data_IF_675970269505
#
_entry.id   IF_675970269505
#
_cell.length_a   1.000
_cell.length_b   1.000
_cell.length_c   1.000
_cell.angle_alpha   90.00
_cell.angle_beta   90.00
_cell.angle_gamma   90.00
#
_symmetry.space_group_name_H-M   'P 1'
#
loop_
_entity.id
_entity.type
_entity.pdbx_description
1 polymer ?
#
# COMPACT_ATOMS: atom_id res chain seq x y z
N UNK A 1 10.62 6.28 -8.80
CA UNK A 1 10.77 5.08 -8.58
C UNK A 1 12.04 4.51 -8.07
N UNK A 2 12.47 4.20 -7.06
CA UNK A 2 13.79 3.82 -6.87
C UNK A 2 14.41 3.08 -8.04
N UNK A 3 15.83 3.27 -8.19
CA UNK A 3 16.67 2.02 -8.83
C UNK A 3 17.72 1.53 -7.29
N UNK A 4 16.64 0.69 -7.05
CA UNK A 4 17.59 -0.57 -6.13
C UNK A 4 18.98 -1.07 -7.25
N UNK A 5 20.11 -0.92 -6.37
CA UNK A 5 21.64 -1.31 -6.64
C UNK A 5 21.96 -2.38 -5.81
N UNK A 6 21.86 -3.24 -6.64
CA UNK A 6 22.75 -4.95 -6.43
C UNK A 6 24.06 -4.84 -5.93
N UNK A 7 23.86 -5.70 -4.64
CA UNK A 7 25.73 -6.04 -4.96
C UNK A 7 26.27 -7.62 -4.91
N UNK A 8 26.92 -8.36 -5.42
CA UNK A 8 27.31 -9.20 -5.71
C UNK A 8 28.24 -9.94 -5.03
N UNK A 9 27.53 -11.32 -4.40
CA UNK A 9 27.98 -12.51 -3.82
C UNK A 9 27.18 -13.23 -4.61
N UNK A 10 28.69 -13.96 -5.64
CA UNK A 10 28.45 -14.84 -6.48
C UNK A 10 28.80 -16.31 -5.20
N UNK A 11 27.63 -17.44 -5.40
CA UNK A 11 28.12 -18.70 -5.20
C UNK A 11 26.95 -19.60 -6.32
N UNK A 12 27.47 -20.42 -6.98
CA UNK A 12 26.77 -21.25 -7.51
C UNK A 12 26.88 -22.39 -6.49
N UNK A 13 25.27 -23.04 -6.78
CA UNK A 13 24.53 -23.83 -5.79
C UNK A 13 24.03 -25.16 -7.14
N UNK A 14 24.61 -26.28 -7.07
CA UNK A 14 24.23 -27.25 -7.85
C UNK A 14 23.27 -27.57 -8.10
N UNK A 15 22.33 -28.27 -9.45
CA UNK A 15 20.86 -28.61 -9.28
C UNK A 15 21.02 -30.13 -8.96
N UNK A 16 20.02 -30.73 -8.04
CA UNK A 16 19.76 -31.68 -7.94
C UNK A 16 18.30 -32.40 -8.04
N UNK A 17 18.30 -33.03 -9.46
CA UNK A 17 17.05 -33.59 -10.04
C UNK A 17 16.35 -34.08 -9.39
N UNK A 18 14.77 -34.35 -9.24
CA UNK A 18 14.17 -35.36 -9.11
C UNK A 18 12.77 -34.85 -9.80
N UNK A 19 12.62 -35.82 -10.57
CA UNK A 19 11.02 -35.75 -11.67
C UNK A 19 10.04 -36.57 -10.96
N UNK A 20 9.03 -35.78 -10.94
CA UNK A 20 7.68 -37.09 -10.70
C UNK A 20 6.99 -36.37 -11.44
N UNK A 21 6.27 -37.28 -12.51
CA UNK A 21 5.32 -36.71 -14.01
C UNK A 21 4.03 -37.14 -13.05
N UNK A 22 2.86 -36.11 -13.26
CA UNK A 22 1.71 -36.82 -13.27
C UNK A 22 0.90 -36.86 -14.50
N UNK A 23 0.49 -37.46 -15.35
CA UNK A 23 0.19 -38.32 -17.21
C UNK A 23 -1.45 -38.38 -16.44
N UNK A 24 -2.23 -38.11 -17.27
CA UNK A 24 -3.93 -38.66 -18.09
C UNK A 24 -4.98 -38.64 -16.47
N UNK A 25 -6.20 -37.66 -17.41
CA UNK A 25 -7.51 -38.59 -17.92
C UNK A 25 -7.93 -37.77 -18.91
N UNK A 26 -7.71 -38.62 -20.04
CA UNK A 26 -8.99 -38.25 -21.45
C UNK A 26 -10.16 -39.06 -21.08
N UNK A 27 -11.09 -38.34 -21.23
CA UNK A 27 -12.42 -38.54 -21.74
C UNK A 27 -13.27 -37.81 -22.13
N UNK A 28 -13.73 -37.47 -23.14
CA UNK A 28 -14.13 -36.49 -24.53
C UNK A 28 -16.13 -37.09 -24.94
N UNK A 29 -16.87 -35.83 -24.73
CA UNK A 29 -18.21 -35.92 -24.95
C UNK A 29 -17.97 -34.57 -25.85
N UNK A 30 -18.62 -35.13 -27.02
CA UNK A 30 -18.99 -34.66 -28.44
C UNK A 30 -19.81 -33.14 -28.97
N UNK A 31 -19.75 -32.61 -29.42
CA UNK A 31 -20.60 -31.99 -30.52
C UNK A 31 -21.82 -30.99 -30.12
N UNK A 32 -21.80 -30.06 -30.59
CA UNK A 32 -22.76 -29.06 -31.22
C UNK A 32 -23.00 -27.74 -31.03
N UNK A 33 -22.78 -26.88 -31.98
CA UNK A 33 -23.06 -25.46 -32.40
C UNK A 33 -24.29 -25.17 -33.14
N UNK A 34 -25.14 -24.41 -33.20
CA UNK A 34 -25.30 -23.09 -34.09
C UNK A 34 -25.36 -21.74 -33.43
N UNK A 35 -24.81 -20.91 -34.15
CA UNK A 35 -25.02 -19.30 -33.86
C UNK A 35 -26.38 -19.16 -34.85
N UNK A 36 -26.70 -17.39 -33.69
CA UNK A 36 -27.77 -17.37 -34.67
C UNK A 36 -27.75 -15.86 -33.85
N UNK A 37 -28.38 -14.62 -34.82
CA UNK A 37 -27.89 -13.34 -34.96
C UNK A 37 -29.41 -12.45 -33.87
N UNK A 38 -29.24 -10.92 -33.35
CA UNK A 38 -29.52 -10.15 -33.55
C UNK A 38 -30.68 -10.12 -32.91
N UNK A 39 -30.99 -9.20 -31.86
CA UNK A 39 -31.78 -7.78 -31.89
C UNK A 39 -31.68 -7.43 -30.66
N UNK A 40 -32.01 -6.21 -30.47
CA UNK A 40 -31.38 -4.95 -29.21
C UNK A 40 -33.63 -4.86 -29.73
N UNK A 41 -34.33 -4.06 -28.89
CA UNK A 41 -34.55 -3.00 -28.37
C UNK A 41 -34.63 -2.56 -27.00
N UNK A 42 -33.62 -0.93 -26.78
CA UNK A 42 -34.53 0.33 -26.43
C UNK A 42 -36.09 -0.02 -25.37
N UNK A 43 -35.89 0.43 -24.36
CA UNK A 43 -36.73 1.32 -22.89
C UNK A 43 -38.11 1.69 -23.50
N UNK A 44 -39.16 1.90 -22.79
CA UNK A 44 -39.34 3.40 -22.05
C UNK A 44 -39.55 3.15 -20.59
N UNK A 45 -39.47 4.10 -19.52
CA UNK A 45 -40.11 4.50 -18.50
C UNK A 45 -41.28 5.34 -19.01
N UNK A 46 -42.46 5.35 -18.27
CA UNK A 46 -41.86 6.97 -17.41
C UNK A 46 -43.17 6.75 -16.03
N UNK A 47 -42.64 6.93 -15.29
CA UNK A 47 -43.62 8.04 -14.05
C UNK A 47 -44.53 7.74 -13.11
N UNK A 48 -44.82 7.56 -11.95
CA UNK A 48 -45.74 8.02 -10.98
C UNK A 48 -46.25 6.77 -10.10
N UNK A 49 -45.62 6.84 -8.94
CA UNK A 49 -46.51 7.06 -7.66
C UNK A 49 -45.33 7.10 -6.02
N UNK A 50 -45.71 8.08 -5.77
CA UNK A 50 -45.78 8.93 -4.64
C UNK A 50 -46.64 8.58 -3.02
N UNK A 51 -46.17 7.57 -2.30
CA UNK A 51 -47.27 7.90 -1.46
C UNK A 51 -46.13 7.45 -0.06
N UNK A 52 -46.16 8.28 0.74
CA UNK A 52 -46.31 8.44 2.33
C UNK A 52 -47.24 7.56 3.09
N UNK A 53 -46.29 6.82 4.30
CA UNK A 53 -47.08 6.52 5.09
C UNK A 53 -45.96 6.48 6.71
N UNK A 54 -46.39 7.25 7.17
CA UNK A 54 -45.61 7.43 8.77
C UNK A 54 -46.87 6.82 9.67
N UNK A 55 -46.44 6.12 10.53
CA UNK A 55 -47.29 6.15 11.77
C UNK A 55 -46.79 5.01 12.56
N UNK A 56 -46.25 5.60 13.94
CA UNK A 56 -46.14 5.53 15.10
C UNK A 56 -46.76 3.95 15.55
N UNK A 57 -46.47 3.25 16.81
CA UNK A 57 -47.06 3.01 17.75
C UNK A 57 -46.26 2.44 18.77
N UNK A 58 -45.89 3.03 19.72
CA UNK A 58 -45.59 2.42 21.39
C UNK A 58 -46.42 2.09 22.12
N UNK A 59 -46.04 0.71 22.54
CA UNK A 59 -46.99 -0.29 23.72
C UNK A 59 -45.83 -0.52 24.91
N UNK A 60 -46.53 -0.26 25.58
CA UNK A 60 -46.32 -0.07 27.17
C UNK A 60 -45.09 -2.01 27.89
N UNK A 61 -44.28 -0.92 28.48
CA UNK A 61 -43.70 -1.33 29.93
C UNK A 61 -44.49 -1.41 30.93
N UNK A 62 -44.25 -2.85 30.84
CA UNK A 62 -45.21 -3.44 32.86
C UNK A 62 -44.73 -4.30 33.23
N UNK A 63 -44.30 -3.64 34.66
CA UNK A 63 -43.74 -4.10 35.62
C UNK A 63 -43.93 -5.59 36.41
N UNK A 64 -43.51 -6.59 37.26
CA UNK A 64 -44.16 -7.21 37.63
C UNK A 64 -43.58 -8.82 37.32
N UNK A 65 -43.28 -9.75 37.93
CA UNK A 65 -42.80 -10.31 39.49
C UNK A 65 -42.09 -11.43 38.91
N UNK A 66 -40.91 -11.82 40.04
CA UNK A 66 -40.53 -12.83 40.60
C UNK A 66 -40.86 -13.84 40.54
N UNK A 67 -40.59 -14.98 40.17
CA UNK A 67 -40.91 -16.13 40.44
C UNK A 67 -38.91 -17.11 40.75
N UNK A 68 -38.40 -17.59 41.69
CA UNK A 68 -37.20 -18.56 41.46
C UNK A 68 -37.46 -19.68 40.72
N UNK A 69 -36.58 -20.18 40.15
CA UNK A 69 -35.94 -21.52 39.35
C UNK A 69 -34.42 -21.67 39.62
N UNK A 70 -34.24 -22.84 40.04
CA UNK A 70 -33.18 -23.39 40.61
C UNK A 70 -32.36 -23.85 39.24
N UNK A 71 -30.91 -23.69 39.05
CA UNK A 71 -29.78 -23.52 38.65
C UNK A 71 -29.79 -24.79 37.51
N UNK A 72 -29.92 -25.01 36.09
CA UNK A 72 -29.57 -26.12 35.35
C UNK A 72 -28.04 -25.87 35.03
N UNK A 73 -27.37 -26.13 34.96
CA UNK A 73 -25.67 -26.53 35.47
C UNK A 73 -25.31 -26.34 33.41
N UNK A 74 -24.96 -25.24 32.87
CA UNK A 74 -24.51 -25.29 31.63
C UNK A 74 -23.31 -24.92 31.93
N UNK A 75 -22.07 -26.05 31.52
CA UNK A 75 -20.92 -26.10 31.27
C UNK A 75 -20.63 -24.89 30.34
N UNK A 76 -20.24 -23.88 30.18
CA UNK A 76 -19.92 -22.48 29.16
C UNK A 76 -18.79 -23.25 29.05
N UNK A 77 -18.02 -23.66 27.95
CA UNK A 77 -17.01 -23.98 27.68
C UNK A 77 -16.39 -22.62 27.19
N UNK A 78 -16.04 -21.56 27.80
CA UNK A 78 -15.06 -20.88 27.53
C UNK A 78 -13.88 -20.96 26.68
N UNK A 79 -13.68 -21.36 25.33
CA UNK A 79 -12.58 -21.56 24.27
C UNK A 79 -12.21 -20.20 24.38
N UNK A 80 -11.50 -20.25 25.43
CA UNK A 80 -10.19 -18.62 25.11
C UNK A 80 -9.65 -19.32 23.92
N UNK A 81 -9.79 -18.76 22.86
CA UNK A 81 -9.10 -18.45 21.93
C UNK A 81 -7.69 -17.83 21.94
N UNK A 82 -6.90 -19.12 22.30
CA UNK A 82 -5.16 -17.83 22.31
C UNK A 82 -5.05 -17.57 20.94
N UNK A 83 -5.41 -16.27 21.30
CA UNK A 83 -4.83 -15.76 20.17
C UNK A 83 -3.23 -15.63 19.86
N UNK A 84 -2.78 -16.35 18.99
CA UNK A 84 -0.86 -16.21 19.05
C UNK A 84 -0.85 -15.29 18.13
N UNK A 85 -0.46 -14.02 18.88
CA UNK A 85 0.33 -12.80 18.58
C UNK A 85 1.46 -13.48 17.60
N UNK A 86 1.51 -13.56 16.15
CA UNK A 86 2.25 -13.63 15.29
C UNK A 86 3.16 -12.55 15.04
N UNK A 87 4.28 -12.91 15.80
CA UNK A 87 5.30 -11.59 15.63
C UNK A 87 5.87 -11.22 14.05
N UNK A 88 5.14 -10.37 13.51
CA UNK A 88 5.97 -10.01 12.17
C UNK A 88 7.55 -9.58 12.38
N UNK A 89 8.04 -10.70 11.56
CA UNK A 89 9.42 -10.47 11.09
C UNK A 89 9.99 -9.34 11.04
N UNK A 90 11.34 -8.41 11.18
CA UNK A 90 11.83 -7.48 10.92
C UNK A 90 12.74 -7.44 9.69
N UNK A 91 13.04 -8.62 9.47
CA UNK A 91 13.79 -9.00 8.32
C UNK A 91 12.98 -9.29 6.93
N UNK A 92 11.70 -9.43 7.41
CA UNK A 92 10.51 -9.93 6.24
C UNK A 92 9.77 -8.21 5.89
N UNK A 93 10.43 -7.04 4.78
CA UNK A 93 9.75 -6.42 3.90
C UNK A 93 8.28 -6.35 3.96
N UNK A 94 7.40 -7.36 3.99
CA UNK A 94 6.27 -7.72 3.48
C UNK A 94 5.44 -8.43 4.73
N UNK A 95 4.32 -7.87 4.77
CA UNK A 95 3.34 -8.66 5.85
C UNK A 95 2.07 -9.36 4.83
N UNK A 96 1.26 -10.47 5.39
CA UNK A 96 0.12 -10.75 4.37
C UNK A 96 -1.30 -9.94 4.95
N UNK A 97 -2.45 -9.88 4.28
CA UNK A 97 -3.94 -9.12 4.31
C UNK A 97 -4.21 -9.55 5.58
N UNK A 98 -4.16 -11.72 5.98
CA UNK A 98 -4.70 -11.90 6.91
C UNK A 98 -3.78 -11.81 8.26
N UNK A 99 -2.61 -11.36 7.81
CA UNK A 99 -1.51 -11.25 9.19
C UNK A 99 -2.35 -9.44 9.82
N UNK A 100 -2.13 -8.75 8.77
CA UNK A 100 -3.01 -7.24 9.00
C UNK A 100 -4.01 -7.50 9.70
N UNK A 101 -5.44 -7.68 9.19
CA UNK A 101 -6.18 -8.30 9.41
C UNK A 101 -6.10 -8.67 11.24
N UNK A 102 -5.15 -9.54 11.46
CA UNK A 102 -5.41 -10.20 12.42
C UNK A 102 -4.77 -9.66 14.05
N UNK A 103 -4.27 -8.36 13.53
CA UNK A 103 -3.04 -7.42 14.17
C UNK A 103 -3.86 -6.30 14.60
N UNK A 104 -4.71 -5.52 13.71
CA UNK A 104 -5.06 -4.51 13.19
C UNK A 104 -5.90 -4.10 14.76
N UNK A 105 -5.94 -4.05 15.77
CA UNK A 105 -6.16 -3.56 16.75
C UNK A 105 -4.98 -3.45 17.74
N UNK A 106 -3.51 -3.68 17.56
CA UNK A 106 -2.51 -3.73 18.53
C UNK A 106 -2.15 -2.12 18.32
N UNK A 107 -1.85 -1.36 19.52
CA UNK A 107 -2.30 0.30 19.70
C UNK A 107 -1.00 0.99 19.21
N UNK A 108 0.36 0.13 19.24
CA UNK A 108 1.72 0.66 18.87
C UNK A 108 1.63 0.39 16.90
N UNK A 109 0.56 -0.26 16.26
CA UNK A 109 0.60 -0.22 14.90
C UNK A 109 -0.45 0.55 13.83
N UNK A 110 0.12 1.38 13.22
CA UNK A 110 -0.45 2.25 12.11
C UNK A 110 -0.41 1.49 11.07
N UNK A 111 -1.44 1.87 9.87
CA UNK A 111 -1.67 1.62 8.32
C UNK A 111 -1.44 3.10 8.51
N UNK A 112 -0.70 2.42 6.64
CA UNK A 112 -0.72 4.26 5.82
C UNK A 112 -1.18 3.30 4.67
N UNK A 113 -2.11 4.57 4.04
CA UNK A 113 -2.78 4.55 2.92
C UNK A 113 -1.56 5.47 1.66
N UNK A 114 -0.64 4.59 1.11
CA UNK A 114 0.28 5.59 0.16
C UNK A 114 -0.10 5.72 -0.91
N UNK A 115 -1.40 5.36 -1.31
CA UNK A 115 -1.87 5.58 -2.69
C UNK A 115 -1.17 6.87 -3.64
N UNK A 116 -0.72 6.69 -4.80
CA UNK A 116 0.04 7.52 -5.83
C UNK A 116 -0.87 6.94 -7.13
N UNK A 117 -0.90 7.88 -7.70
CA UNK A 117 -1.24 7.43 -9.42
C UNK A 117 -0.35 8.27 -10.21
N UNK A 118 -0.22 7.93 -11.44
CA UNK A 118 0.34 8.69 -12.55
C UNK A 118 -0.57 9.82 -13.00
N UNK A 119 -0.14 10.86 -13.44
CA UNK A 119 -0.72 12.01 -13.69
C UNK A 119 -1.87 12.18 -15.13
N UNK A 120 -1.48 10.97 -16.18
CA UNK A 120 -2.37 9.97 -16.91
C UNK A 120 -4.00 9.56 -16.84
N UNK A 121 -3.86 8.88 -15.30
CA UNK A 121 -4.85 7.96 -14.54
C UNK A 121 -6.02 8.68 -14.51
N UNK A 122 -5.54 10.39 -13.99
CA UNK A 122 -6.62 10.70 -13.60
C UNK A 122 -7.74 10.47 -12.42
N UNK A 123 -6.77 9.53 -11.51
CA UNK A 123 -7.37 9.34 -10.17
C UNK A 123 -6.88 9.91 -8.97
N UNK A 124 -7.91 10.34 -8.21
CA UNK A 124 -7.57 11.01 -6.83
C UNK A 124 -7.45 10.14 -5.67
N UNK A 125 -6.40 10.09 -5.24
CA UNK A 125 -5.66 9.24 -4.31
C UNK A 125 -6.55 9.61 -3.05
N UNK A 126 -6.24 10.81 -2.56
CA UNK A 126 -7.10 11.25 -1.40
C UNK A 126 -8.58 11.39 -0.92
N UNK A 127 -9.06 11.33 -2.16
CA UNK A 127 -10.87 11.29 -2.80
C UNK A 127 -11.39 9.92 -2.36
N UNK A 128 -9.96 8.88 -2.82
CA UNK A 128 -10.57 7.13 -3.23
C UNK A 128 -10.17 6.68 -1.73
N UNK A 129 -9.21 7.28 -0.50
CA UNK A 129 -9.03 7.20 0.50
C UNK A 129 -9.95 7.43 1.24
N UNK A 130 -10.72 8.83 1.26
CA UNK A 130 -11.83 8.97 2.05
C UNK A 130 -13.05 8.37 1.60
N UNK A 131 -13.36 7.55 0.38
CA UNK A 131 -14.51 6.96 0.15
C UNK A 131 -14.37 5.14 0.64
N UNK A 132 -13.24 4.94 0.36
CA UNK A 132 -13.10 3.79 1.13
C UNK A 132 -11.21 3.30 1.41
N UNK A 133 -11.41 3.15 2.60
CA UNK A 133 -9.82 2.50 2.99
C UNK A 133 -9.48 1.59 4.56
N UNK A 134 -8.75 0.76 5.05
CA UNK A 134 -8.33 0.02 5.58
C UNK A 134 -8.75 0.57 7.05
N UNK A 135 -9.46 -0.34 7.50
CA UNK A 135 -9.64 0.49 9.04
C UNK A 135 -8.83 1.26 9.81
N UNK A 136 -8.85 2.34 10.32
CA UNK A 136 -7.88 3.08 10.96
C UNK A 136 -6.92 3.94 9.98
N UNK A 137 -6.74 3.34 9.19
CA UNK A 137 -5.35 3.98 8.25
C UNK A 137 -5.42 5.77 7.97
N UNK A 138 -4.28 5.42 7.99
CA UNK A 138 -3.68 6.91 7.42
C UNK A 138 -3.41 7.15 6.43
N UNK A 139 -3.87 8.44 6.03
CA UNK A 139 -3.19 9.29 5.00
C UNK A 139 -1.81 9.24 4.15
N UNK A 140 -1.08 9.03 3.76
CA UNK A 140 0.53 9.06 3.32
C UNK A 140 0.51 9.87 2.14
N UNK A 141 0.34 11.28 2.13
CA UNK A 141 0.62 11.97 0.72
C UNK A 141 2.10 12.16 0.18
N UNK A 142 2.11 10.88 -0.80
CA UNK A 142 3.50 11.03 -1.18
C UNK A 142 4.30 12.30 -1.59
N UNK A 143 2.99 13.03 -2.85
CA UNK A 143 2.97 14.58 -3.02
C UNK A 143 3.95 15.50 -2.28
N UNK A 144 3.07 15.62 -1.26
CA UNK A 144 3.18 16.74 -0.15
C UNK A 144 4.54 15.99 0.90
N UNK A 145 4.86 15.26 1.40
CA UNK A 145 5.88 14.67 2.04
C UNK A 145 7.12 14.14 0.73
N UNK A 146 7.38 15.22 0.17
CA UNK A 146 8.50 15.65 -0.58
C UNK A 146 9.15 16.73 -0.24
N UNK A 147 10.76 16.56 -1.03
CA UNK A 147 11.39 17.82 -1.52
C UNK A 147 10.55 18.42 -2.66
N UNK A 148 9.99 19.35 -1.72
CA UNK A 148 9.25 20.52 -2.71
C UNK A 148 9.70 22.06 -3.29
N UNK A 149 11.61 22.12 -2.78
CA UNK A 149 11.99 22.97 -2.95
C UNK A 149 12.58 22.95 -4.56
N UNK A 150 12.91 21.18 -5.01
CA UNK A 150 13.29 21.07 -6.67
C UNK A 150 12.04 21.30 -7.39
N UNK A 151 12.49 21.25 -8.41
CA UNK A 151 11.57 21.46 -9.87
C UNK A 151 11.66 19.12 -10.08
N UNK A 152 12.18 18.26 -9.25
CA UNK A 152 12.62 16.89 -9.39
C UNK A 152 11.24 16.23 -8.82
N UNK A 153 10.76 15.64 -9.11
CA UNK A 153 9.27 15.28 -8.15
C UNK A 153 9.88 13.85 -7.53
N UNK A 154 8.86 13.80 -6.06
CA UNK A 154 9.38 12.88 -5.30
C UNK A 154 10.64 12.92 -4.75
N UNK A 155 11.50 13.88 -4.34
CA UNK A 155 12.84 14.08 -3.86
C UNK A 155 12.39 13.75 -2.53
N UNK A 156 13.41 13.24 -2.23
CA UNK A 156 13.59 12.55 -0.34
C UNK A 156 13.45 14.34 0.44
N UNK A 157 12.57 14.26 1.54
CA UNK A 157 12.63 15.54 2.13
C UNK A 157 13.93 15.68 2.59
N UNK A 158 14.26 16.78 3.58
CA UNK A 158 15.46 16.59 4.55
C UNK A 158 15.08 15.84 5.91
N UNK A 159 15.81 15.47 6.52
CA UNK A 159 15.51 14.36 8.12
C UNK A 159 14.58 15.50 8.78
N UNK A 160 14.55 16.66 9.06
CA UNK A 160 13.76 17.87 9.73
C UNK A 160 12.72 17.60 9.34
N UNK A 161 12.45 17.93 8.09
CA UNK A 161 11.33 17.97 7.27
C UNK A 161 10.39 16.92 7.35
N UNK A 162 11.12 15.62 7.09
CA UNK A 162 10.45 14.50 7.11
C UNK A 162 10.13 14.21 8.86
N UNK A 163 10.72 14.27 9.84
CA UNK A 163 10.64 14.04 11.33
C UNK A 163 9.57 14.77 11.42
N UNK A 164 9.12 16.41 10.92
CA UNK A 164 8.21 17.17 11.02
C UNK A 164 6.78 16.16 10.91
N UNK A 165 6.61 16.19 9.46
CA UNK A 165 5.59 15.79 8.83
C UNK A 165 5.40 14.23 8.85
N UNK A 166 5.58 13.28 9.34
CA UNK A 166 5.35 11.83 10.20
C UNK A 166 4.91 11.86 11.70
N UNK A 167 5.34 13.38 12.38
CA UNK A 167 4.94 13.63 13.67
C UNK A 167 4.03 13.85 13.52
N UNK A 168 3.23 14.79 12.89
CA UNK A 168 2.00 15.93 12.29
C UNK A 168 0.92 14.26 11.75
N UNK A 169 1.34 13.23 11.58
CA UNK A 169 0.54 12.44 11.20
C UNK A 169 -0.06 11.50 12.82
N UNK A 170 0.90 11.66 13.67
CA UNK A 170 1.24 11.22 15.01
C UNK A 170 1.93 9.79 14.76
N UNK A 171 2.81 10.18 14.06
CA UNK A 171 3.68 8.72 14.01
C UNK A 171 5.20 8.88 14.53
N UNK A 172 5.79 7.90 15.63
CA UNK A 172 6.59 7.50 16.66
C UNK A 172 7.56 6.46 16.44
N UNK A 173 8.75 6.90 16.86
CA UNK A 173 9.73 5.71 16.69
C UNK A 173 9.07 4.29 17.13
N UNK A 174 7.99 4.28 17.93
CA UNK A 174 8.05 2.44 18.76
C UNK A 174 6.64 2.50 17.69
N UNK A 175 5.99 2.89 16.93
CA UNK A 175 5.36 2.27 16.01
C UNK A 175 5.70 1.64 15.25
N UNK A 176 4.89 0.35 14.64
CA UNK A 176 5.08 -0.63 13.55
C UNK A 176 4.32 0.14 12.23
N UNK A 177 4.44 -0.16 11.33
CA UNK A 177 4.20 0.59 10.28
C UNK A 177 3.82 -0.55 9.27
N UNK A 178 2.40 -0.77 8.29
CA UNK A 178 1.95 -1.37 7.67
C UNK A 178 1.54 -0.02 6.70
N UNK A 179 2.48 -0.44 5.24
CA UNK A 179 1.89 0.28 4.02
C UNK A 179 1.49 -0.16 3.26
N UNK A 180 0.14 0.38 2.57
CA UNK A 180 -0.38 -0.07 1.29
C UNK A 180 -0.48 0.87 0.32
N UNK A 181 -1.15 0.55 -0.96
CA UNK A 181 -1.86 1.36 -1.64
C UNK A 181 -2.98 0.86 -2.52
N UNK A 182 -3.99 1.47 -3.40
CA UNK A 182 -5.19 1.23 -4.25
C UNK A 182 -4.35 0.88 -5.55
N UNK A 183 -3.29 0.58 -5.78
CA UNK A 183 -2.33 -0.69 -6.90
C UNK A 183 -2.25 -1.94 -6.54
N UNK A 184 -2.53 -2.19 -5.55
CA UNK A 184 -1.69 -3.42 -4.61
C UNK A 184 -0.08 -2.97 -4.51
N UNK A 185 0.69 -3.16 -5.32
CA UNK A 185 2.17 -2.71 -4.63
C UNK A 185 2.61 -1.70 -5.88
N UNK A 186 2.42 -0.23 -5.68
CA UNK A 186 3.32 0.86 -6.70
C UNK A 186 4.00 1.73 -5.77
N UNK A 187 3.26 2.75 -5.06
CA UNK A 187 3.55 3.95 -4.36
C UNK A 187 4.10 3.48 -2.80
N UNK A 188 3.45 2.48 -2.35
CA UNK A 188 3.66 1.95 -0.67
C UNK A 188 5.26 1.12 -0.40
N UNK A 189 5.67 0.90 -1.83
CA UNK A 189 7.07 0.22 -1.86
C UNK A 189 7.88 1.90 -1.51
N UNK A 190 7.40 2.59 -2.26
CA UNK A 190 8.22 3.94 -1.86
C UNK A 190 8.36 4.67 -0.20
N UNK A 191 7.14 4.88 0.03
CA UNK A 191 6.99 4.98 1.53
C UNK A 191 7.62 4.39 2.37
N UNK A 192 7.63 2.66 2.51
CA UNK A 192 8.45 1.85 3.02
C UNK A 192 10.16 1.91 2.92
N UNK A 193 10.55 2.57 1.82
CA UNK A 193 11.92 2.54 1.24
C UNK A 193 11.91 3.88 2.34
N UNK A 194 11.50 5.30 2.03
CA UNK A 194 11.62 6.06 2.95
C UNK A 194 12.09 6.29 4.77
N UNK A 195 10.90 5.26 5.16
CA UNK A 195 11.21 5.63 6.51
C UNK A 195 12.59 4.54 6.83
N UNK A 196 13.03 3.60 6.12
CA UNK A 196 14.49 2.74 6.36
C UNK A 196 15.46 3.63 5.75
N UNK A 197 15.13 4.54 4.96
CA UNK A 197 16.10 5.43 4.48
C UNK A 197 16.42 6.68 5.72
N UNK A 198 15.19 6.52 6.68
CA UNK A 198 15.40 7.51 7.69
C UNK A 198 15.06 6.59 9.18
N UNK A 199 15.65 5.65 8.94
CA UNK A 199 15.95 4.86 9.81
C UNK A 199 14.95 4.30 10.46
N UNK A 200 13.97 4.00 10.25
CA UNK A 200 13.08 2.84 10.90
C UNK A 200 12.78 1.85 10.38
N UNK A 201 12.85 0.73 10.60
CA UNK A 201 12.90 -0.79 10.14
C UNK A 201 11.54 -1.20 10.65
N UNK A 202 10.63 -1.46 11.31
CA UNK A 202 9.30 -1.95 12.06
C UNK A 202 8.14 -1.17 10.86
N UNK A 203 9.03 -1.51 9.69
CA UNK A 203 7.57 -1.13 8.21
C UNK A 203 7.71 -2.33 7.48
N UNK A 204 6.92 -2.52 7.23
CA UNK A 204 5.97 -3.37 6.14
C UNK A 204 5.27 -3.08 4.98
N UNK A 205 5.54 -3.40 3.82
CA UNK A 205 4.09 -3.56 2.95
C UNK A 205 3.00 -4.18 2.86
N UNK A 206 2.28 -4.23 2.31
CA UNK A 206 0.96 -5.18 2.79
C UNK A 206 0.68 -5.61 1.48
N UNK A 207 0.94 -6.96 1.44
CA UNK A 207 0.94 -8.18 0.06
C UNK A 207 -0.23 -8.04 -0.74
N UNK A 208 -0.28 -7.63 -2.01
CA UNK A 208 -1.37 -7.01 -2.90
C UNK A 208 -2.24 -6.35 -2.03
N UNK A 209 -1.68 -4.83 -1.01
CA UNK A 209 -2.29 -3.95 -0.99
C UNK A 209 -3.65 -4.14 -0.71
N UNK A 210 -4.75 -2.81 -1.11
CA UNK A 210 -6.12 -2.29 -0.46
C UNK A 210 -6.76 -3.84 -1.92
N UNK A 211 -6.73 -3.65 -3.12
CA UNK A 211 -7.51 -4.85 -3.87
C UNK A 211 -7.23 -6.42 -3.08
N UNK A 212 -6.57 -6.87 -2.64
CA UNK A 212 -5.98 -7.88 -2.03
C UNK A 212 -7.17 -8.00 -0.77
N UNK A 213 -7.18 -7.07 -0.05
CA UNK A 213 -7.58 -6.90 1.15
C UNK A 213 -8.87 -6.94 1.33
N UNK A 214 -9.64 -6.24 -0.10
CA UNK A 214 -10.97 -6.24 -0.38
C UNK A 214 -11.31 -7.88 -1.25
N UNK A 215 -10.52 -8.79 -1.57
CA UNK A 215 -10.93 -9.79 -2.32
C UNK A 215 -10.90 -10.72 -1.27
N UNK A 216 -10.53 -10.63 -0.11
CA UNK A 216 -10.52 -11.54 0.71
C UNK A 216 -11.83 -11.14 1.88
N UNK A 217 -12.82 -10.30 1.43
CA UNK A 217 -13.58 -9.76 1.99
C UNK A 217 -13.72 -9.21 3.30
N UNK A 218 -12.38 -8.32 3.70
CA UNK A 218 -11.91 -7.80 4.66
C UNK A 218 -12.89 -6.36 4.81
N UNK A 219 -13.21 -5.69 6.01
CA UNK A 219 -14.15 -4.36 6.32
C UNK A 219 -13.10 -3.79 5.75
N UNK A 220 -13.56 -2.48 4.97
CA UNK A 220 -13.35 -1.09 4.80
C UNK A 220 -13.95 0.08 5.35
N UNK A 221 -13.37 1.31 5.83
CA UNK A 221 -13.79 2.28 6.37
C UNK A 221 -14.17 3.26 5.28
N UNK A 222 -15.75 3.93 5.64
CA UNK A 222 -15.79 4.80 4.09
C UNK A 222 -15.88 6.01 5.30
N UNK A 223 -15.43 7.30 4.27
CA UNK A 223 -16.11 8.31 5.39
C UNK A 223 -15.00 8.65 6.51
N UNK A 224 -13.65 8.72 5.89
CA UNK A 224 -12.12 9.10 6.33
C UNK A 224 -12.62 10.02 7.53
N UNK A 225 -12.07 10.26 8.54
CA UNK A 225 -12.47 11.50 9.85
C UNK A 225 -11.57 12.55 8.90
N UNK A 226 -12.72 13.31 9.61
CA UNK A 226 -11.84 14.69 9.65
C UNK A 226 -10.71 15.33 10.40
N UNK A 227 -10.31 14.55 11.40
CA UNK A 227 -9.03 14.07 12.53
C UNK A 227 -7.93 13.62 10.73
N UNK A 228 -8.03 12.64 10.69
CA UNK A 228 -7.34 11.86 9.35
C UNK A 228 -7.06 12.44 8.11
N UNK A 229 -7.62 13.66 7.90
CA UNK A 229 -7.57 14.51 6.74
C UNK A 229 -6.37 15.51 7.39
N UNK A 230 -7.17 16.39 8.37
CA UNK A 230 -6.58 17.03 9.30
C UNK A 230 -4.52 16.73 9.38
N UNK A 231 -4.50 15.67 9.67
CA UNK A 231 -3.40 14.83 10.14
C UNK A 231 -2.50 14.86 8.77
N UNK A 232 -3.30 14.45 7.79
CA UNK A 232 -2.59 14.09 6.31
C UNK A 232 -2.12 15.69 5.23
N UNK A 233 -3.07 16.83 5.88
CA UNK A 233 -2.70 18.31 5.35
C UNK A 233 -1.59 18.75 6.35
N UNK A 234 -1.97 18.83 7.41
CA UNK A 234 -0.97 19.19 8.60
C UNK A 234 0.61 18.63 8.39
N UNK A 235 1.18 17.33 7.76
CA UNK A 235 1.94 16.72 7.41
C UNK A 235 2.73 17.19 5.85
N UNK A 236 1.99 17.09 5.07
CA UNK A 236 2.24 17.89 3.91
C UNK A 236 2.68 19.90 4.09
N UNK A 237 2.13 20.39 5.10
CA UNK A 237 2.19 21.88 5.32
C UNK A 237 3.51 21.45 6.54
N UNK A 238 3.43 20.82 7.34
CA UNK A 238 5.00 20.75 8.04
C UNK A 238 6.17 20.88 7.09
N UNK A 239 6.02 19.67 6.37
CA UNK A 239 7.45 20.11 4.85
C UNK A 239 7.77 21.69 4.67
N UNK A 240 7.03 22.07 4.14
CA UNK A 240 6.65 23.74 3.68
C UNK A 240 7.42 24.69 4.78
N UNK A 241 6.32 24.12 5.99
CA UNK A 241 7.25 25.40 7.41
C UNK A 241 8.42 24.85 7.66
N UNK A 242 9.06 23.58 7.38
CA UNK A 242 10.45 23.58 7.95
C UNK A 242 11.61 24.14 6.73
N UNK A 243 11.21 23.93 5.44
CA UNK A 243 11.86 24.75 4.65
C UNK A 243 11.70 26.00 4.32
N UNK A 244 10.48 26.81 4.63
CA UNK A 244 10.34 28.21 4.96
C UNK A 244 11.41 28.91 6.45
N UNK A 245 11.86 27.70 7.53
CA UNK A 245 11.87 28.20 8.98
C UNK A 245 11.22 28.41 9.68
N UNK A 246 9.94 27.86 9.16
CA UNK A 246 9.05 28.30 10.56
C UNK A 246 9.13 27.26 11.08
N UNK A 247 8.10 28.19 12.45
CA UNK A 247 8.00 27.10 13.55
C UNK A 247 7.18 25.44 13.18
N UNK A 248 7.23 24.58 13.39
CA UNK A 248 6.50 23.17 13.24
C UNK A 248 6.29 22.81 14.62
N UNK A 249 5.08 21.83 14.86
CA UNK A 249 4.52 21.33 16.03
C UNK A 249 5.41 20.29 16.66
N UNK A 250 5.04 19.56 18.04
CA UNK A 250 5.62 18.92 18.72
C UNK A 250 6.49 17.75 17.34
N UNK A 251 7.68 17.18 17.57
CA UNK A 251 8.25 16.28 16.87
C UNK A 251 8.42 15.41 17.54
N UNK A 252 8.20 13.74 17.60
CA UNK A 252 7.69 12.92 17.72
C UNK A 252 8.40 11.62 17.17
N UNK A 253 9.05 12.05 16.10
CA UNK A 253 9.65 10.90 15.26
C UNK A 253 11.43 11.31 15.33
N UNK A 254 12.02 10.64 15.68
CA UNK A 254 13.70 11.13 15.38
C UNK A 254 14.23 9.89 14.35
N UNK A 255 14.73 10.71 13.08
CA UNK A 255 15.61 9.94 11.97
C UNK A 255 17.19 9.46 12.31
N UNK A 256 17.36 8.26 11.94
CA UNK A 256 19.07 8.17 11.53
C UNK A 256 18.99 7.75 10.14
N UNK A 257 19.45 8.85 9.54
CA UNK A 257 19.35 8.80 8.42
C UNK A 257 20.69 8.13 7.66
N UNK A 258 20.37 6.59 6.28
CA UNK A 258 20.86 5.39 5.90
C UNK A 258 21.50 6.40 4.40
N UNK A 259 22.62 7.04 4.47
CA UNK A 259 22.85 7.62 3.10
C UNK A 259 23.42 6.13 2.27
N UNK A 260 23.45 4.97 2.41
CA UNK A 260 24.05 3.86 1.54
C UNK A 260 22.71 3.29 0.75
N UNK A 261 21.14 4.10 1.03
CA UNK A 261 20.40 3.60 0.98
C UNK A 261 19.54 4.62 -0.56
N UNK A 262 20.64 5.33 -0.51
CA UNK A 262 20.12 7.11 -1.47
C UNK A 262 21.61 6.98 -2.43
N UNK A 263 21.44 6.86 -3.74
CA UNK A 263 22.62 7.55 -4.87
C UNK A 263 22.31 9.21 -4.99
N UNK A 264 22.99 10.07 -4.99
CA UNK A 264 23.58 10.84 -6.15
C UNK A 264 23.18 10.83 -6.78
N UNK A 265 23.21 12.15 -7.97
CA UNK A 265 23.71 12.11 -9.68
C UNK A 265 25.17 12.29 -9.66
N UNK A 266 25.56 12.35 -8.92
CA UNK A 266 27.24 12.26 -9.25
C UNK A 266 27.74 10.90 -8.92
N UNK A 267 27.40 9.91 -7.46
CA UNK A 267 27.52 8.97 -7.55
C UNK A 267 26.70 7.99 -8.81
N UNK A 268 25.72 8.20 -9.34
CA UNK A 268 25.74 7.64 -10.66
C UNK A 268 26.65 7.85 -11.83
N UNK A 269 26.68 8.83 -12.18
CA UNK A 269 27.36 9.50 -12.63
C UNK A 269 29.09 8.37 -12.94
N UNK A 270 29.46 8.51 -11.57
CA UNK A 270 30.44 7.61 -11.10
C UNK A 270 30.51 6.38 -11.64
N UNK A 271 29.91 5.96 -11.85
CA UNK A 271 29.52 4.71 -11.75
C UNK A 271 28.79 3.91 -12.75
N UNK A 272 28.73 4.97 -14.05
CA UNK A 272 28.60 4.69 -15.41
C UNK A 272 30.07 4.82 -15.92
N UNK A 273 30.82 5.12 -15.27
CA UNK A 273 32.13 5.14 -15.85
C UNK A 273 33.36 3.58 -14.79
N UNK A 274 33.07 3.71 -13.54
CA UNK A 274 33.46 2.49 -12.65
C UNK A 274 33.14 1.19 -12.90
N UNK A 275 31.91 1.23 -13.14
CA UNK A 275 30.48 0.16 -13.30
C UNK A 275 30.67 -1.11 -12.40
N UNK A 276 31.04 -0.33 -10.85
CA UNK A 276 31.19 -1.23 -9.63
C UNK A 276 29.50 -1.93 -8.96
N UNK A 277 28.77 -0.96 -10.14
CA UNK A 277 27.56 -1.42 -9.40
C UNK A 277 26.55 -1.55 -10.62
N UNK A 278 25.29 -2.66 -10.44
CA UNK A 278 24.26 -2.68 -11.59
C UNK A 278 23.47 -1.55 -11.15
N UNK A 279 23.38 -0.49 -12.52
CA UNK A 279 22.02 0.15 -12.34
C UNK A 279 20.65 -0.48 -12.66
N UNK A 280 19.48 -0.82 -12.18
CA UNK A 280 18.48 -1.27 -12.57
C UNK A 280 17.44 -0.17 -12.59
N UNK A 281 16.36 -0.05 -13.70
CA UNK A 281 15.57 1.06 -14.33
C UNK A 281 14.01 -0.24 -13.99
N UNK A 282 13.20 0.69 -13.04
CA UNK A 282 11.93 -0.22 -13.10
C UNK A 282 10.45 0.34 -14.14
N UNK A 283 11.29 1.28 -15.01
CA UNK A 283 10.55 1.90 -15.85
C UNK A 283 9.53 1.19 -16.94
N UNK A 284 8.90 1.22 -17.34
CA UNK A 284 8.73 -0.04 -18.90
C UNK A 284 9.15 0.10 -19.22
N UNK A 285 9.40 -1.09 -20.44
CA UNK A 285 10.28 -1.28 -21.07
C UNK A 285 10.43 -0.72 -22.20
N UNK A 286 8.89 0.01 -23.32
CA UNK A 286 9.32 1.35 -23.94
C UNK A 286 9.46 2.72 -23.82
N UNK A 287 9.40 2.91 -22.44
CA UNK A 287 9.97 3.92 -22.05
C UNK A 287 12.03 4.04 -21.52
N UNK A 288 12.01 2.99 -21.23
CA UNK A 288 13.32 2.66 -20.98
C UNK A 288 14.41 2.65 -22.57
N UNK A 289 13.36 2.02 -22.87
CA UNK A 289 14.23 2.01 -24.74
C UNK A 289 13.83 3.33 -25.89
N UNK A 290 13.24 4.26 -24.94
CA UNK A 290 13.20 5.53 -25.70
C UNK A 290 11.84 5.32 -26.87
N UNK A 291 11.12 4.39 -26.70
CA UNK A 291 9.92 4.27 -27.83
C UNK A 291 8.74 5.15 -27.43
N UNK A 292 8.60 5.43 -25.67
CA UNK A 292 7.68 5.87 -25.11
C UNK A 292 7.52 7.32 -24.93
N UNK A 293 7.11 8.43 -24.60
CA UNK A 293 7.45 9.58 -24.08
C UNK A 293 7.30 9.42 -21.99
N UNK A 294 8.53 9.82 -21.93
CA UNK A 294 8.08 10.28 -20.78
C UNK A 294 6.62 11.03 -20.26
N UNK A 295 6.49 10.72 -18.82
CA UNK A 295 5.03 11.29 -18.93
C UNK A 295 5.08 12.78 -18.59
N UNK A 296 6.06 13.05 -18.10
CA UNK A 296 6.50 14.21 -17.41
C UNK A 296 7.11 15.05 -18.76
N UNK A 297 6.54 16.53 -19.22
CA UNK A 297 6.42 17.46 -20.42
C UNK A 297 8.38 17.85 -20.45
N UNK A 298 8.87 17.02 -21.20
CA UNK A 298 10.39 17.96 -21.46
C UNK A 298 11.23 17.44 -21.01
N UNK A 299 10.75 16.26 -20.18
CA UNK A 299 12.36 15.49 -19.96
C UNK A 299 12.29 13.90 -21.18
N UNK A 300 13.60 14.13 -21.33
CA UNK A 300 13.97 13.23 -22.69
C UNK A 300 13.93 11.58 -22.61
N UNK A 301 13.10 10.44 -23.47
CA UNK A 301 13.31 9.46 -23.19
C UNK A 301 14.53 8.48 -22.96
N UNK A 302 14.96 7.44 -23.22
CA UNK A 302 15.84 6.59 -23.02
C UNK A 302 16.39 6.19 -21.62
N UNK A 303 17.04 5.94 -21.54
CA UNK A 303 17.73 5.67 -19.95
C UNK A 303 19.39 5.84 -19.48
N UNK A 304 19.53 5.39 -18.44
CA UNK A 304 21.35 5.74 -17.86
C UNK A 304 22.14 4.71 -18.91
N UNK A 305 23.03 4.51 -19.55
CA UNK A 305 24.17 4.21 -19.90
C UNK A 305 24.61 3.13 -18.81
N UNK A 306 24.29 1.47 -19.49
CA UNK A 306 24.67 0.16 -18.71
C UNK A 306 23.77 -0.12 -17.49
N UNK A 307 22.53 0.37 -17.49
CA UNK A 307 21.47 0.30 -17.02
C UNK A 307 20.54 -0.84 -17.27
N UNK A 308 20.07 -1.70 -16.41
CA UNK A 308 19.07 -3.17 -16.98
C UNK A 308 17.83 -2.63 -16.07
N UNK A 309 16.70 -2.96 -17.29
CA UNK A 309 15.52 -2.46 -17.63
C UNK A 309 14.85 -4.37 -16.84
N UNK A 310 14.26 -3.82 -15.52
CA UNK A 310 13.19 -5.01 -14.83
C UNK A 310 11.86 -3.93 -14.64
N UNK A 311 11.21 -3.96 -15.03
CA UNK A 311 9.73 -3.54 -15.00
C UNK A 311 9.30 -3.91 -13.76
N UNK A 312 8.65 -2.64 -13.10
CA UNK A 312 8.35 -2.94 -11.69
C UNK A 312 6.48 -4.17 -12.01
N UNK A 313 6.22 -3.79 -12.46
CA UNK A 313 4.88 -4.87 -12.66
C UNK A 313 5.44 -6.29 -13.12
N UNK A 314 6.66 -6.44 -13.52
CA UNK A 314 7.17 -7.63 -13.62
C UNK A 314 7.50 -8.47 -12.35
N UNK A 315 7.80 -7.78 -11.21
CA UNK A 315 8.57 -8.16 -9.98
C UNK A 315 7.12 -8.43 -9.38
N UNK A 316 6.00 -7.85 -9.32
CA UNK A 316 4.78 -7.80 -8.49
C UNK A 316 4.25 -9.28 -9.15
N UNK A 317 4.50 -10.05 -10.39
CA UNK A 317 3.59 -11.42 -10.47
C UNK A 317 4.42 -12.66 -10.50
N UNK A 318 5.89 -12.07 -10.11
CA UNK A 318 6.25 -13.54 -10.07
C UNK A 318 6.03 -13.90 -8.92
N UNK A 319 5.85 -14.90 -8.10
CA UNK A 319 5.11 -15.46 -6.57
C UNK A 319 6.84 -15.62 -5.52
N UNK A 320 7.73 -14.67 -6.19
CA UNK A 320 8.86 -14.40 -5.35
C UNK A 320 8.96 -13.06 -5.83
N UNK A 321 8.47 -12.70 -4.64
CA UNK A 321 8.81 -10.91 -4.31
C UNK A 321 10.66 -10.84 -4.18
N UNK A 322 11.01 -10.18 -4.99
CA UNK A 322 12.48 -9.61 -5.23
C UNK A 322 12.24 -8.12 -4.15
N UNK A 323 12.64 -8.29 -3.17
CA UNK A 323 13.12 -6.99 -2.26
C UNK A 323 14.32 -7.06 -1.71
N UNK A 324 15.06 -6.41 -3.05
CA UNK A 324 16.41 -6.70 -3.07
C UNK A 324 16.89 -5.65 -1.73
N UNK A 325 17.41 -6.39 -0.81
CA UNK A 325 18.18 -5.70 0.44
C UNK A 325 19.85 -5.62 0.39
#
# INVERSE_FOLDING_TARGET
MASAILTKSGQRLRFLSSCVPLSRLFHQIHSSFPAHQNSNPVLPSPLNRVLIYLAERAFHFQIGSRVPSSPIGVMASSAVSNFSTQSASTNEPVVSADWLHSNLREPDLKVLDASWYMPDEQRNPLQEYQVAHIPSALFFDVDGIADRTTKLPHMLPSEKAFAAAVSSLGIQNRDGLVVYDGKGIFSAARVWWMFRVFGHERIWVLDGGLPRWRALGYDVESSASSDAILKASAASEAIENVYQGHAVGPVTFETNFQPHLVWTLDQVKNNIEEKTRQHVDARSKPRFDGVAPEPRKGIRSGHVPGSKCIPFGNVNKMNEFFIMD
#
